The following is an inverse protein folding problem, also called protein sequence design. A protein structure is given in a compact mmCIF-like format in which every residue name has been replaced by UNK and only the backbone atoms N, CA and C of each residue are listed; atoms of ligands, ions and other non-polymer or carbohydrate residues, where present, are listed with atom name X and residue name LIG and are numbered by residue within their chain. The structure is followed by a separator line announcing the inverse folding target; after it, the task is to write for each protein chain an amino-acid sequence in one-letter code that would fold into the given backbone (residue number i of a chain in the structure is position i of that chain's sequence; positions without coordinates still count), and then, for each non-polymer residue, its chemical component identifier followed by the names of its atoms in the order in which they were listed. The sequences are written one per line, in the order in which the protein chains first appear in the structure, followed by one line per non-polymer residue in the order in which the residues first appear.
data_IF_102651904998
#
_entry.id   IF_102651904998
#
_cell.length_a   1.000
_cell.length_b   1.000
_cell.length_c   1.000
_cell.angle_alpha   90.00
_cell.angle_beta   90.00
_cell.angle_gamma   90.00
#
_symmetry.space_group_name_H-M   'P 1'
#
loop_
_entity.id
_entity.type
_entity.pdbx_description
1 polymer ?
#
# COMPACT_ATOMS: atom_id res chain seq x y z
N UNK A 1 -5.73 20.15 1.40
CA UNK A 1 -4.16 19.43 1.45
C UNK A 1 -3.46 20.06 1.91
N UNK A 2 -2.92 20.02 3.17
CA UNK A 2 -2.10 20.83 4.15
C UNK A 2 -0.55 20.98 3.16
N UNK A 3 -0.14 22.15 3.13
CA UNK A 3 1.11 22.81 1.87
C UNK A 3 2.26 22.69 2.74
N UNK A 4 2.35 22.14 4.18
CA UNK A 4 3.57 22.24 4.88
C UNK A 4 4.46 20.80 5.12
N UNK A 5 4.04 20.17 4.30
CA UNK A 5 4.10 18.44 4.63
C UNK A 5 5.51 18.07 3.73
N UNK A 6 6.49 17.58 4.34
CA UNK A 6 7.93 17.44 4.00
C UNK A 6 8.37 16.32 4.35
N UNK A 7 9.08 16.01 3.13
CA UNK A 7 9.94 14.28 3.37
C UNK A 7 9.15 13.14 2.03
N UNK A 8 9.54 11.59 2.17
CA UNK A 8 9.33 11.15 1.69
C UNK A 8 7.73 10.19 1.99
N UNK A 9 6.43 10.18 1.08
CA UNK A 9 5.43 9.21 1.55
C UNK A 9 5.19 8.27 0.35
N UNK A 10 4.50 7.20 0.74
CA UNK A 10 4.35 6.31 0.17
C UNK A 10 2.71 5.84 -0.99
N UNK A 11 2.68 5.38 -1.52
CA UNK A 11 1.24 4.88 -1.52
C UNK A 11 1.16 3.73 -2.42
N UNK A 12 0.12 2.77 -1.95
CA UNK A 12 -0.10 1.42 -2.80
C UNK A 12 -1.65 1.51 -3.26
N UNK A 13 -2.01 1.38 -4.74
CA UNK A 13 -2.91 1.43 -4.96
C UNK A 13 -3.08 0.07 -5.96
N UNK A 14 -4.04 -1.16 -5.09
CA UNK A 14 -4.33 -2.07 -5.35
C UNK A 14 -5.90 -2.03 -6.29
N UNK A 15 -5.75 -1.95 -7.26
CA UNK A 15 -7.24 -1.79 -8.26
C UNK A 15 -7.77 -2.91 -9.48
N UNK A 16 -7.04 -3.95 -9.51
CA UNK A 16 -7.08 -5.41 -10.57
C UNK A 16 -6.32 -5.89 -10.99
N UNK A 17 -5.81 -6.38 -11.50
CA UNK A 17 -4.61 -7.21 -12.17
C UNK A 17 -3.27 -6.94 -11.96
N UNK A 18 -3.14 -5.77 -12.34
CA UNK A 18 -2.47 -4.66 -11.73
C UNK A 18 -2.29 -3.92 -10.50
N UNK A 19 -1.24 -3.47 -9.58
CA UNK A 19 -1.09 -2.73 -8.30
C UNK A 19 -0.11 -1.98 -9.21
N UNK A 20 -0.01 -0.68 -8.35
CA UNK A 20 0.58 0.41 -8.40
C UNK A 20 1.18 0.96 -6.90
N UNK A 21 2.90 0.83 -7.07
CA UNK A 21 3.38 1.77 -5.93
C UNK A 21 3.94 2.86 -6.62
N UNK A 22 3.91 4.21 -5.22
CA UNK A 22 3.85 5.57 -5.67
C UNK A 22 5.24 6.13 -4.54
N UNK A 23 6.14 6.46 -4.83
CA UNK A 23 6.78 7.41 -4.09
C UNK A 23 6.64 8.93 -4.14
N UNK A 24 6.28 9.89 -3.17
CA UNK A 24 6.34 11.07 -3.39
C UNK A 24 7.28 11.95 -2.48
N UNK A 25 8.11 13.08 -3.16
CA UNK A 25 8.71 13.82 -1.91
C UNK A 25 8.30 15.19 -2.45
N UNK A 26 7.75 15.60 -1.12
CA UNK A 26 7.49 16.83 -0.88
C UNK A 26 8.40 17.99 0.00
N UNK A 27 8.51 18.91 -0.54
CA UNK A 27 9.43 20.24 0.03
C UNK A 27 8.40 21.19 0.76
N UNK A 28 7.28 20.70 1.12
CA UNK A 28 6.81 21.97 2.18
C UNK A 28 6.33 23.16 1.25
N UNK A 29 5.51 24.19 1.41
CA UNK A 29 4.81 24.92 1.09
C UNK A 29 5.13 25.77 0.44
N UNK A 30 6.64 26.35 0.22
CA UNK A 30 7.46 26.50 -1.08
C UNK A 30 7.67 26.20 -2.42
N UNK A 31 7.69 24.72 -2.06
CA UNK A 31 8.42 23.37 -3.34
C UNK A 31 7.53 22.38 -3.63
N UNK A 32 6.55 22.66 -3.02
CA UNK A 32 5.45 21.71 -3.14
C UNK A 32 6.10 20.05 -3.56
N UNK A 33 5.51 19.54 -4.82
CA UNK A 33 6.08 18.32 -5.28
C UNK A 33 7.42 18.39 -5.90
N UNK A 34 8.43 17.87 -4.70
CA UNK A 34 10.11 17.64 -5.28
C UNK A 34 9.89 16.48 -6.29
N UNK A 35 9.99 15.47 -6.27
CA UNK A 35 9.82 13.94 -7.16
C UNK A 35 8.50 13.32 -6.82
N UNK A 36 8.42 12.82 -7.91
CA UNK A 36 6.94 11.70 -8.02
C UNK A 36 7.70 10.51 -9.00
N UNK A 37 7.64 8.95 -8.18
CA UNK A 37 7.95 8.29 -8.95
C UNK A 37 6.95 6.94 -9.07
N UNK A 38 7.12 6.01 -9.64
CA UNK A 38 5.94 4.93 -9.42
C UNK A 38 6.78 3.51 -10.53
N UNK A 39 6.11 2.61 -9.90
CA UNK A 39 5.93 0.99 -10.66
C UNK A 39 5.09 0.83 -11.07
N UNK A 40 4.31 0.24 -12.25
CA UNK A 40 3.21 -0.57 -11.86
C UNK A 40 3.66 -2.52 -12.27
N UNK A 41 2.96 -3.27 -11.35
CA UNK A 41 3.59 -4.74 -11.08
C UNK A 41 2.04 -5.04 -11.60
N UNK A 42 2.28 -5.93 -12.47
CA UNK A 42 1.09 -6.93 -12.55
C UNK A 42 1.52 -8.66 -11.96
N UNK A 43 0.29 -9.11 -11.26
CA UNK A 43 -0.07 -9.31 -10.39
C UNK A 43 -0.37 -11.30 -11.02
N UNK A 44 0.24 -11.98 -10.42
CA UNK A 44 0.07 -13.35 -11.26
C UNK A 44 -1.16 -13.73 -11.26
N UNK A 45 -1.77 -14.59 -11.86
CA UNK A 45 -3.54 -14.84 -11.93
C UNK A 45 -3.23 -15.91 -10.39
N UNK A 46 -2.55 -16.89 -10.83
CA UNK A 46 -2.50 -17.88 -9.42
C UNK A 46 -2.49 -16.83 -8.16
N UNK A 47 -2.28 -15.92 -7.74
CA UNK A 47 -1.82 -15.03 -6.94
C UNK A 47 -3.71 -14.46 -6.63
N UNK A 48 -3.88 -14.09 -7.79
CA UNK A 48 -5.66 -13.50 -7.60
C UNK A 48 -6.44 -14.27 -7.07
N UNK A 49 -6.53 -16.18 -7.12
CA UNK A 49 -6.92 -17.11 -6.61
C UNK A 49 -6.50 -17.72 -5.75
N UNK A 50 -5.52 -17.46 -4.92
CA UNK A 50 -4.42 -18.35 -4.22
C UNK A 50 -4.88 -18.21 -2.62
N UNK A 51 -3.95 -17.77 -1.92
CA UNK A 51 -4.05 -17.52 -0.57
C UNK A 51 -3.62 -15.75 -0.26
N UNK A 52 -4.31 -15.67 0.93
CA UNK A 52 -3.79 -13.72 1.28
C UNK A 52 -2.41 -13.54 1.77
N UNK A 53 -1.71 -14.20 2.52
CA UNK A 53 -0.36 -14.57 2.30
C UNK A 53 0.37 -14.44 1.49
N UNK A 54 0.14 -15.04 0.20
CA UNK A 54 0.47 -15.31 -1.30
C UNK A 54 0.43 -14.14 -2.06
N UNK A 55 -0.71 -13.45 -1.89
CA UNK A 55 -1.29 -12.16 -2.09
C UNK A 55 -0.23 -10.92 -1.72
N UNK A 56 -0.17 -10.72 -0.61
CA UNK A 56 0.50 -9.77 0.39
C UNK A 56 1.49 -9.81 0.69
N UNK A 57 2.13 -11.32 0.64
CA UNK A 57 3.52 -11.64 0.73
C UNK A 57 4.56 -11.02 -1.04
N UNK A 58 3.27 -11.09 -2.01
CA UNK A 58 3.75 -10.67 -3.25
C UNK A 58 3.99 -8.89 -3.06
N UNK A 59 2.84 -8.33 -2.39
CA UNK A 59 2.96 -6.75 -2.88
C UNK A 59 4.03 -6.44 -1.67
N UNK A 60 4.30 -6.67 -0.74
CA UNK A 60 5.28 -6.54 0.15
C UNK A 60 6.70 -6.49 -0.25
N UNK A 61 7.23 -7.59 -0.79
CA UNK A 61 8.18 -8.15 -1.70
C UNK A 61 8.65 -6.92 -3.23
N UNK A 62 7.07 -6.34 -3.70
CA UNK A 62 7.25 -5.30 -4.94
C UNK A 62 8.01 -4.03 -3.87
N UNK A 63 7.11 -3.73 -2.34
CA UNK A 63 7.46 -2.65 -2.16
C UNK A 63 8.96 -2.72 -1.37
N UNK A 64 9.36 -3.29 -1.17
CA UNK A 64 11.12 -3.55 -0.63
C UNK A 64 11.54 -3.50 -1.53
N UNK A 65 11.12 -3.99 -2.77
CA UNK A 65 12.32 -3.48 -3.95
C UNK A 65 12.10 -2.12 -4.62
N UNK A 66 10.95 -1.77 -4.61
CA UNK A 66 10.72 -0.34 -4.45
C UNK A 66 11.43 0.71 -3.55
N UNK A 67 11.67 0.34 -2.23
CA UNK A 67 11.85 0.76 -1.42
C UNK A 67 13.83 1.17 -1.66
N UNK A 68 14.34 -0.66 -1.88
CA UNK A 68 15.70 -0.02 -2.27
C UNK A 68 16.44 0.76 -3.57
N UNK A 69 15.24 1.61 -4.22
CA UNK A 69 15.83 2.56 -5.30
C UNK A 69 15.50 3.78 -4.56
N UNK A 70 15.30 3.99 -3.28
CA UNK A 70 15.86 5.19 -2.73
C UNK A 70 16.74 5.85 -2.97
N UNK A 71 16.84 7.31 -3.35
CA UNK A 71 17.94 7.99 -3.84
C UNK A 71 19.05 8.08 -2.59
N UNK A 72 20.12 8.53 -2.39
CA UNK A 72 20.91 8.32 -0.99
C UNK A 72 20.28 9.40 -0.48
N UNK A 73 20.42 8.99 0.73
CA UNK A 73 20.33 10.37 2.02
C UNK A 73 18.95 10.38 2.12
N UNK A 74 17.83 9.39 1.52
CA UNK A 74 16.54 9.66 1.79
C UNK A 74 15.84 8.60 2.86
N UNK A 75 16.51 8.13 3.16
CA UNK A 75 15.95 7.08 4.36
C UNK A 75 14.81 8.32 5.56
N UNK A 76 14.49 7.13 5.78
CA UNK A 76 13.43 8.00 7.30
C UNK A 76 14.50 8.64 8.63
N UNK A 77 14.14 9.36 8.96
CA UNK A 77 15.29 9.58 10.14
C UNK A 77 15.16 8.55 11.21
N UNK A 78 16.18 8.41 12.04
CA UNK A 78 15.99 7.60 13.22
C UNK A 78 14.86 7.64 13.91
N UNK A 79 13.68 6.69 14.49
CA UNK A 79 12.74 6.48 14.73
C UNK A 79 10.83 7.10 14.14
N UNK A 80 11.58 6.99 12.77
CA UNK A 80 10.50 6.85 11.97
C UNK A 80 9.88 6.28 10.68
N UNK A 81 9.16 5.45 10.35
CA UNK A 81 8.88 4.87 9.90
C UNK A 81 8.73 4.94 8.49
N UNK A 82 8.36 4.55 7.55
CA UNK A 82 8.21 4.62 5.66
C UNK A 82 6.37 4.91 6.17
N UNK A 83 5.89 6.14 5.53
CA UNK A 83 4.24 6.00 5.92
C UNK A 83 3.65 5.74 4.22
N UNK A 84 2.96 4.43 4.49
CA UNK A 84 2.16 3.91 3.14
C UNK A 84 0.66 5.00 3.30
N UNK A 85 0.17 5.59 2.05
CA UNK A 85 -1.31 5.41 2.02
C UNK A 85 -2.12 4.23 1.08
N UNK A 86 -2.97 2.85 1.73
CA UNK A 86 -3.27 2.28 0.75
C UNK A 86 -4.63 2.40 -0.08
N UNK A 87 -4.67 2.27 -1.22
CA UNK A 87 -5.56 2.71 -1.55
C UNK A 87 -6.37 1.03 -2.40
N UNK A 88 -7.26 0.64 -1.87
CA UNK A 88 -7.38 -0.72 -2.03
C UNK A 88 -9.04 -0.81 -2.64
N UNK A 89 -9.45 -0.94 -3.47
CA UNK A 89 -10.13 -0.71 -4.71
C UNK A 89 -11.19 -1.71 -4.51
N UNK A 90 -11.86 -2.61 -3.39
CA UNK A 90 -12.35 -3.46 -3.38
C UNK A 90 -13.18 -2.78 -1.97
N UNK A 91 -14.51 -3.99 -2.05
CA UNK A 91 -16.03 -3.37 -0.66
C UNK A 91 -15.31 -3.58 0.37
N UNK A 92 -14.59 -2.97 1.31
CA UNK A 92 -14.28 -3.07 3.01
C UNK A 92 -15.46 -2.22 3.60
N UNK A 93 -15.55 -2.97 4.66
CA UNK A 93 -16.08 -2.46 5.69
C UNK A 93 -14.76 -1.72 6.49
N UNK A 94 -15.15 -0.13 6.28
CA UNK A 94 -13.78 0.56 7.20
C UNK A 94 -13.89 0.82 8.40
N UNK A 95 -13.40 0.38 9.50
CA UNK A 95 -13.08 0.59 10.85
C UNK A 95 -12.18 1.69 11.58
N UNK A 96 -11.45 2.15 10.95
CA UNK A 96 -10.85 3.46 11.30
C UNK A 96 -10.10 3.99 10.45
N UNK A 97 -9.25 5.21 10.11
CA UNK A 97 -8.56 6.03 9.52
C UNK A 97 -7.33 4.47 8.70
N UNK A 98 -6.79 3.38 9.38
CA UNK A 98 -5.61 2.87 8.59
C UNK A 98 -6.25 1.33 9.15
N UNK A 99 -7.29 1.04 9.11
CA UNK A 99 -7.80 -0.47 9.13
C UNK A 99 -9.44 -0.76 8.11
N UNK A 100 -9.66 -2.13 7.59
CA UNK A 100 -10.94 -2.06 7.31
C UNK A 100 -10.94 -3.48 6.93
N UNK A 101 -11.98 -4.14 7.20
CA UNK A 101 -12.66 -5.78 6.91
C UNK A 101 -12.66 -6.28 5.74
N UNK A 102 -12.34 -6.51 4.77
CA UNK A 102 -13.00 -7.57 3.39
C UNK A 102 -14.49 -7.83 3.46
N UNK A 103 -15.17 -7.24 2.45
CA UNK A 103 -16.37 -7.67 2.54
C UNK A 103 -16.32 -8.99 1.81
N UNK A 104 -16.23 -8.47 0.36
CA UNK A 104 -16.14 -9.50 -0.16
C UNK A 104 -15.07 -9.25 -2.10
N UNK A 105 -14.45 -10.05 -2.48
CA UNK A 105 -13.91 -9.81 -3.63
C UNK A 105 -14.32 -9.61 -4.55
N UNK A 106 -13.70 -8.57 -5.76
CA UNK A 106 -14.06 -8.60 -6.92
C UNK A 106 -13.14 -8.75 -8.22
N UNK A 107 -13.28 -8.22 -9.53
CA UNK A 107 -12.35 -7.97 -10.51
C UNK A 107 -11.73 -9.45 -10.69
N UNK A 108 -12.12 -10.48 -10.56
CA UNK A 108 -11.71 -12.06 -10.54
C UNK A 108 -10.69 -12.15 -9.58
N UNK A 109 -10.58 -11.45 -8.33
CA UNK A 109 -10.02 -12.39 -7.38
C UNK A 109 -11.08 -13.13 -6.42
N UNK A 110 -10.74 -14.14 -5.89
CA UNK A 110 -11.09 -15.23 -5.07
C UNK A 110 -10.43 -15.52 -4.48
N UNK A 111 -9.85 -15.39 -3.29
CA UNK A 111 -9.02 -15.17 -2.21
C UNK A 111 -9.68 -15.76 -0.96
N UNK A 112 -10.65 -16.86 -0.47
CA UNK A 112 -11.40 -17.03 0.47
C UNK A 112 -10.85 -16.58 2.15
N UNK A 113 -9.57 -16.80 2.38
CA UNK A 113 -9.23 -16.60 3.35
C UNK A 113 -8.91 -15.09 4.43
N UNK A 114 -9.49 -13.95 3.13
CA UNK A 114 -9.17 -12.68 3.39
C UNK A 114 -10.50 -12.05 3.70
N UNK A 115 -11.69 -12.92 3.27
CA UNK A 115 -12.93 -12.13 3.44
C UNK A 115 -12.89 -12.39 5.02
N UNK A 116 -13.68 -11.04 5.55
CA UNK A 116 -13.76 -10.78 6.75
C UNK A 116 -12.62 -10.80 7.45
N UNK A 117 -11.53 -10.43 7.28
CA UNK A 117 -10.26 -10.15 7.68
C UNK A 117 -9.63 -8.24 7.36
N UNK A 118 -9.27 -8.07 8.42
CA UNK A 118 -8.43 -6.98 7.76
C UNK A 118 -7.23 -6.39 7.16
N UNK A 119 -7.43 -6.01 5.82
CA UNK A 119 -6.49 -5.97 5.00
C UNK A 119 -5.14 -5.14 5.13
N UNK A 120 -5.57 -4.09 6.08
CA UNK A 120 -4.48 -3.06 6.58
C UNK A 120 -3.11 -4.14 7.27
N UNK A 121 -4.03 -5.09 8.17
CA UNK A 121 -3.37 -6.34 9.33
C UNK A 121 -2.71 -7.43 7.87
N UNK A 122 -3.34 -7.62 7.19
CA UNK A 122 -2.56 -8.90 6.67
C UNK A 122 -1.16 -7.90 5.76
N UNK A 123 -1.50 -6.90 5.34
CA UNK A 123 -1.00 -6.40 4.60
C UNK A 123 0.71 -5.81 6.06
N UNK A 124 0.47 -6.11 7.10
CA UNK A 124 0.98 -5.65 8.13
C UNK A 124 2.19 -6.48 8.30
N UNK A 125 1.43 -7.65 8.39
CA UNK A 125 2.09 -9.26 8.68
C UNK A 125 2.93 -9.48 7.88
N UNK A 126 2.96 -9.75 6.17
CA UNK A 126 3.83 -9.67 5.13
C UNK A 126 5.25 -8.63 5.24
N UNK A 127 4.38 -7.18 5.89
CA UNK A 127 6.12 -6.28 5.68
C UNK A 127 6.79 -6.63 6.82
N UNK A 128 6.14 -6.87 7.78
CA UNK A 128 7.21 -7.55 9.13
C UNK A 128 7.55 -8.80 8.87
N UNK A 129 6.86 -9.73 8.60
CA UNK A 129 7.98 -10.76 8.07
C UNK A 129 9.18 -10.64 7.12
N UNK A 130 9.07 -9.95 6.39
CA UNK A 130 10.38 -9.17 5.34
C UNK A 130 11.20 -8.22 5.80
N UNK A 131 10.70 -7.80 7.14
CA UNK A 131 11.55 -6.62 7.76
C UNK A 131 11.55 -4.81 7.68
N UNK A 132 10.49 -4.88 6.49
CA UNK A 132 10.53 -3.77 6.08
C UNK A 132 9.92 -2.60 7.04
N UNK A 133 10.91 -1.29 7.31
CA UNK A 133 10.75 -1.00 8.12
C UNK A 133 9.23 0.49 7.47
N UNK A 134 8.08 0.41 7.27
CA UNK A 134 6.66 0.66 6.62
C UNK A 134 5.27 0.49 7.85
N UNK A 135 4.75 1.83 7.69
CA UNK A 135 3.33 1.47 8.10
C UNK A 135 2.27 2.08 7.11
N UNK A 136 1.27 1.39 7.27
CA UNK A 136 -0.38 2.13 6.49
C UNK A 136 -0.52 3.26 7.44
N UNK A 137 -0.11 4.64 6.92
CA UNK A 137 -0.81 5.71 7.94
C UNK A 137 -2.43 5.75 7.32
N UNK A 138 -2.69 5.15 5.94
CA UNK A 138 -4.63 5.61 5.83
C UNK A 138 -4.53 4.31 4.60
N UNK A 139 -6.18 3.76 4.97
CA UNK A 139 -6.81 3.29 4.01
C UNK A 139 -7.82 3.83 3.08
N UNK A 140 -7.61 3.61 2.25
CA UNK A 140 -8.89 4.41 1.03
C UNK A 140 -9.04 3.20 0.66
N UNK A 141 -10.96 2.72 0.64
CA UNK A 141 -11.53 2.15 -0.17
C UNK A 141 -12.57 2.87 -1.35
N UNK A 142 -11.94 2.69 -2.21
CA UNK A 142 -12.64 2.91 -3.68
C UNK A 142 -14.08 2.15 -3.78
N UNK A 143 -15.07 2.44 -3.18
CA UNK A 143 -15.88 1.44 -3.03
C UNK A 143 -17.26 2.94 -4.25
N UNK A 144 -17.20 2.13 -5.25
CA UNK A 144 -18.46 2.40 -6.11
C UNK A 144 -19.53 2.00 -5.09
N UNK A 145 -20.48 3.26 -4.68
CA UNK A 145 -21.38 2.47 -4.46
C UNK A 145 -22.48 2.30 -5.78
N UNK A 146 -22.85 0.82 -5.27
CA UNK A 146 -24.01 0.34 -6.38
C UNK A 146 -25.43 0.57 -5.16
#
# INVERSE_FOLDING_TARGET
ICRDEEGLYYALDLGGTNFRVLRVHLGGKEKGIISQESDEVSIPLELMTGSSEGLFDFIAGALAKFVESEPEGFHPPAGRQRELGFTFSFPVKQTSIASGTLIKWTKGFSIEDTVGQDVVGELTKSLEKIGLDMRVAALVSLTLLF
#
